data_IF_167670742421
#
_entry.id   IF_167670742421
#
_cell.length_a   1.000
_cell.length_b   1.000
_cell.length_c   1.000
_cell.angle_alpha   90.00
_cell.angle_beta   90.00
_cell.angle_gamma   90.00
#
_symmetry.space_group_name_H-M   'P 1'
#
loop_
_entity.id
_entity.type
_entity.pdbx_description
1 polymer ?
#
# COMPACT_ATOMS: atom_id res chain seq x y z
N UNK A 1 -8.87 -16.01 -8.29
CA UNK A 1 -7.27 -16.13 -7.95
C UNK A 1 -6.62 -14.96 -7.05
N UNK A 2 -6.80 -15.20 -5.57
CA UNK A 2 -6.85 -13.99 -4.60
C UNK A 2 -5.27 -13.61 -4.69
N UNK A 3 -5.33 -12.47 -5.12
CA UNK A 3 -3.55 -11.69 -4.79
C UNK A 3 -3.21 -12.13 -3.55
N UNK A 4 -1.69 -12.83 -3.46
CA UNK A 4 -1.01 -13.19 -2.58
C UNK A 4 -0.39 -12.14 -1.44
N UNK A 5 -0.93 -10.66 -2.04
CA UNK A 5 -0.09 -9.74 -1.47
C UNK A 5 -0.85 -9.36 -0.14
N UNK A 6 -0.41 -8.88 0.78
CA UNK A 6 -0.82 -8.33 1.94
C UNK A 6 -1.33 -6.80 2.05
N UNK A 7 -2.71 -7.10 1.14
CA UNK A 7 -3.39 -5.58 1.12
C UNK A 7 -4.72 -6.18 1.02
N UNK A 8 -5.53 -4.95 2.09
CA UNK A 8 -6.73 -5.07 2.14
C UNK A 8 -7.88 -4.36 1.28
N UNK A 9 -8.33 -4.31 0.11
CA UNK A 9 -8.83 -3.37 -0.65
C UNK A 9 -9.92 -2.99 0.24
N UNK A 10 -10.76 -1.72 0.78
CA UNK A 10 -12.16 -1.42 0.72
C UNK A 10 -12.05 -0.07 -0.39
N UNK A 11 -12.90 -0.38 -1.04
CA UNK A 11 -13.39 0.57 -2.43
C UNK A 11 -12.54 1.41 -2.59
N UNK A 12 -11.97 2.26 -2.09
CA UNK A 12 -11.24 3.43 -2.37
C UNK A 12 -9.37 3.49 -1.47
N UNK A 13 -9.65 2.83 -0.46
CA UNK A 13 -8.74 2.86 0.45
C UNK A 13 -7.83 1.50 0.42
N UNK A 14 -6.30 1.33 0.04
CA UNK A 14 -5.39 0.53 -0.10
C UNK A 14 -4.57 0.45 1.80
N UNK A 15 -4.81 -0.60 2.10
CA UNK A 15 -4.18 -0.72 3.35
C UNK A 15 -2.83 -1.71 3.22
N UNK A 16 -1.59 -0.87 3.42
CA UNK A 16 -0.10 -1.84 3.49
C UNK A 16 0.53 -2.10 4.38
N UNK A 17 0.82 -3.56 4.99
CA UNK A 17 1.14 -3.34 6.58
C UNK A 17 2.45 -4.31 6.14
N UNK A 18 2.98 -4.41 6.93
CA UNK A 18 4.23 -4.98 7.11
C UNK A 18 4.72 -5.43 9.08
N UNK A 19 4.96 -6.53 9.43
CA UNK A 19 5.88 -6.39 10.80
C UNK A 19 7.23 -6.29 10.29
N UNK A 20 7.86 -6.26 9.09
CA UNK A 20 9.19 -5.75 8.89
C UNK A 20 9.30 -4.39 7.85
N UNK A 21 9.80 -3.52 8.19
CA UNK A 21 9.73 -2.13 7.82
C UNK A 21 10.68 -2.42 6.94
N UNK A 22 11.73 -3.06 6.29
CA UNK A 22 11.86 -3.65 4.92
C UNK A 22 11.45 -3.90 4.26
N UNK A 23 10.32 -4.69 4.93
CA UNK A 23 9.09 -5.38 3.59
C UNK A 23 8.12 -4.50 3.28
N UNK A 24 7.64 -3.96 4.29
CA UNK A 24 6.68 -2.70 4.30
C UNK A 24 7.14 -1.60 3.15
N UNK A 25 8.32 -1.55 3.12
CA UNK A 25 8.93 -0.66 1.86
C UNK A 25 8.52 -1.02 0.54
N UNK A 26 9.75 -2.34 0.71
CA UNK A 26 8.96 -3.00 -0.64
C UNK A 26 7.57 -3.14 -0.96
N UNK A 27 6.80 -3.76 -0.34
CA UNK A 27 5.18 -3.81 -0.68
C UNK A 27 4.79 -2.35 -1.10
N UNK A 28 5.30 -1.14 0.10
CA UNK A 28 4.69 0.43 -0.59
C UNK A 28 4.96 0.61 -1.97
N UNK A 29 6.52 0.15 -2.72
CA UNK A 29 6.47 0.54 -3.76
C UNK A 29 6.09 -0.21 -4.94
N UNK A 30 5.87 -1.44 -4.84
CA UNK A 30 5.44 -2.27 -5.94
C UNK A 30 3.87 -1.48 -6.01
N UNK A 31 3.27 -1.28 -4.48
CA UNK A 31 1.51 -0.53 -5.01
C UNK A 31 1.61 0.37 -5.57
N UNK A 32 2.49 1.32 -5.06
CA UNK A 32 2.54 2.79 -5.89
C UNK A 32 2.87 2.38 -7.55
N UNK A 33 3.55 1.47 -7.84
CA UNK A 33 4.28 1.12 -9.12
C UNK A 33 2.89 0.44 -9.65
N UNK A 34 1.86 -0.18 -9.12
CA UNK A 34 0.56 -0.97 -9.51
C UNK A 34 -0.16 0.22 -10.35
N UNK A 35 -0.55 1.25 -8.67
CA UNK A 35 -1.15 1.94 -9.22
C UNK A 35 -1.09 3.13 -10.63
N UNK A 36 0.41 3.35 -10.35
CA UNK A 36 0.81 4.21 -11.87
C UNK A 36 0.64 3.44 -13.00
N UNK A 37 0.89 2.23 -13.61
CA UNK A 37 0.33 1.61 -14.70
C UNK A 37 -0.86 1.45 -15.01
N UNK A 38 -1.74 1.48 -14.05
CA UNK A 38 -3.42 1.98 -14.71
C UNK A 38 -3.97 3.45 -14.44
N UNK A 39 -2.76 4.07 -14.16
CA UNK A 39 -2.90 5.98 -14.19
C UNK A 39 -3.91 6.16 -12.92
N UNK A 40 -3.56 5.60 -11.98
CA UNK A 40 -4.15 6.18 -10.56
C UNK A 40 -3.15 7.04 -9.83
N UNK A 41 -3.31 7.58 -9.09
CA UNK A 41 -3.06 8.46 -8.11
C UNK A 41 -3.30 8.14 -6.92
N UNK A 42 -2.20 8.76 -6.02
CA UNK A 42 -2.53 8.84 -4.54
C UNK A 42 -2.47 9.85 -4.61
N UNK A 43 -3.57 10.60 -3.20
CA UNK A 43 -3.90 11.77 -2.70
C UNK A 43 -2.94 12.23 -1.68
N UNK A 44 -1.87 12.28 -1.34
CA UNK A 44 -0.92 12.40 -0.68
C UNK A 44 -1.43 13.02 0.93
N UNK A 45 -1.90 13.78 0.86
CA UNK A 45 -2.92 15.04 1.82
C UNK A 45 -4.00 14.05 2.53
N UNK A 46 -4.43 13.22 2.03
CA UNK A 46 -5.62 12.24 2.63
C UNK A 46 -5.36 10.68 3.64
N UNK A 47 -3.85 10.90 3.10
CA UNK A 47 -3.34 9.13 3.60
C UNK A 47 -2.04 9.22 4.77
N UNK A 48 -2.30 8.64 5.60
CA UNK A 48 -0.95 8.41 6.87
C UNK A 48 -0.22 6.97 5.58
N UNK A 49 1.51 7.80 6.30
CA UNK A 49 2.41 6.78 5.86
C UNK A 49 2.97 6.16 6.35
N UNK A 50 4.01 5.21 6.52
CA UNK A 50 5.23 4.88 7.60
C UNK A 50 4.41 5.15 9.11
N UNK A 51 3.27 4.79 9.48
CA UNK A 51 3.14 4.38 10.34
C UNK A 51 3.61 3.16 11.60
N UNK A 52 3.39 3.56 12.56
CA UNK A 52 4.14 2.35 13.69
C UNK A 52 2.66 2.36 14.27
N UNK A 53 2.61 1.23 14.95
CA UNK A 53 2.00 0.91 16.37
C UNK A 53 2.88 0.21 17.24
N UNK A 54 2.80 0.79 18.04
CA UNK A 54 3.62 0.48 19.70
C UNK A 54 2.60 -0.15 20.34
#
# INVERSE_FOLDING_TARGET
KYLNYFYTIYINNILVYSCIYTKYIKYFYLMLKSLQKISLYVKVKKYKFFITKT
#
